data_IF_614272731735
#
_entry.id   IF_614272731735
#
_cell.length_a   1.000
_cell.length_b   1.000
_cell.length_c   1.000
_cell.angle_alpha   90.00
_cell.angle_beta   90.00
_cell.angle_gamma   90.00
#
_symmetry.space_group_name_H-M   'P 1'
#
loop_
_entity.id
_entity.type
_entity.pdbx_description
1 polymer ?
#
# COMPACT_ATOMS: atom_id res chain seq x y z
N UNK A 1 10.81 1.11 23.96
CA UNK A 1 10.26 2.39 23.54
C UNK A 1 8.88 1.85 23.00
N UNK A 2 7.83 1.86 23.55
CA UNK A 2 6.43 1.05 23.19
C UNK A 2 5.93 2.10 21.84
N UNK A 3 6.19 3.60 21.59
CA UNK A 3 5.61 4.14 20.55
C UNK A 3 6.38 4.22 19.30
N UNK A 4 7.75 3.72 19.53
CA UNK A 4 8.69 3.22 18.34
C UNK A 4 8.34 2.39 17.66
N UNK A 5 7.95 0.80 19.12
CA UNK A 5 7.52 -0.13 18.08
C UNK A 5 6.50 -0.56 17.09
N UNK A 6 5.67 0.05 18.32
CA UNK A 6 4.10 0.40 17.44
C UNK A 6 4.32 0.82 16.43
N UNK A 7 5.00 1.76 16.18
CA UNK A 7 5.31 2.90 14.79
C UNK A 7 5.97 1.76 13.72
N UNK A 8 6.81 1.40 14.06
CA UNK A 8 7.80 0.31 12.76
C UNK A 8 6.56 -0.77 12.46
N UNK A 9 6.11 -1.11 13.80
CA UNK A 9 4.69 -2.81 13.01
C UNK A 9 4.10 -2.07 12.12
N UNK A 10 3.18 -0.58 12.22
CA UNK A 10 2.30 -0.41 11.52
C UNK A 10 3.06 -0.12 10.01
N UNK A 11 4.38 1.00 10.51
CA UNK A 11 5.08 0.97 8.73
C UNK A 11 5.30 -0.43 7.79
N UNK A 12 5.64 -1.40 8.70
CA UNK A 12 6.32 -2.60 8.27
C UNK A 12 4.92 -3.19 7.36
N UNK A 13 3.67 -3.07 8.00
CA UNK A 13 2.28 -3.90 8.13
C UNK A 13 1.77 -3.01 6.67
N UNK A 14 2.37 -1.74 6.62
CA UNK A 14 1.27 -0.72 5.22
C UNK A 14 2.51 -1.68 4.14
N UNK A 15 3.59 -1.74 4.66
CA UNK A 15 4.71 -2.09 3.19
C UNK A 15 4.33 -3.23 3.09
N UNK A 16 4.00 -4.31 3.68
CA UNK A 16 3.65 -5.42 3.20
C UNK A 16 2.19 -5.18 2.42
N UNK A 17 1.43 -4.53 3.26
CA UNK A 17 -0.16 -4.62 2.22
C UNK A 17 0.52 -3.79 0.91
N UNK A 18 1.35 -2.93 0.93
CA UNK A 18 1.39 -2.63 -0.58
C UNK A 18 1.85 -3.73 -1.79
N UNK A 19 2.98 -3.94 -1.06
CA UNK A 19 3.48 -5.43 -1.92
C UNK A 19 2.58 -6.45 -2.11
N UNK A 20 1.61 -6.32 -1.23
CA UNK A 20 0.48 -7.98 -1.56
C UNK A 20 -0.40 -7.27 -2.63
N UNK A 21 -0.99 -6.07 -2.76
CA UNK A 21 -1.49 -5.03 -3.13
C UNK A 21 -1.24 -5.30 -4.68
N UNK A 22 0.34 -4.58 -4.51
CA UNK A 22 1.17 -4.49 -6.19
C UNK A 22 0.64 -5.46 -6.66
N UNK A 23 1.12 -6.97 -6.26
CA UNK A 23 1.43 -8.09 -6.73
C UNK A 23 0.34 -8.84 -7.30
N UNK A 24 -1.12 -8.49 -6.79
CA UNK A 24 -2.56 -8.84 -6.82
C UNK A 24 -2.52 -8.17 -8.15
N UNK A 25 -2.43 -6.73 -8.16
CA UNK A 25 -2.73 -5.98 -9.26
C UNK A 25 -1.96 -6.29 -10.48
N UNK A 26 -1.09 -6.41 -10.21
CA UNK A 26 -0.10 -7.13 -11.71
C UNK A 26 -0.37 -8.30 -11.84
N UNK A 27 -0.89 -9.14 -11.12
CA UNK A 27 -1.54 -10.63 -11.58
C UNK A 27 -2.68 -10.59 -12.46
N UNK A 28 -4.25 -9.54 -11.61
CA UNK A 28 -5.20 -9.37 -12.11
C UNK A 28 -5.17 -8.60 -13.36
N UNK A 29 -4.50 -7.25 -13.57
CA UNK A 29 -4.29 -6.60 -15.07
C UNK A 29 -3.10 -7.07 -15.97
N UNK A 30 -2.67 -8.69 -15.49
CA UNK A 30 -1.38 -8.04 -16.48
C UNK A 30 -1.48 -8.24 -18.01
N UNK A 31 -2.73 -8.48 -18.42
CA UNK A 31 -3.47 -8.43 -20.18
C UNK A 31 -4.42 -7.56 -19.99
N UNK A 32 -4.83 -6.63 -18.94
CA UNK A 32 -6.26 -5.90 -19.17
C UNK A 32 -5.56 -4.32 -18.72
N UNK A 33 -5.59 -3.16 -20.05
CA UNK A 33 -5.51 -1.92 -19.66
C UNK A 33 -6.95 -1.27 -19.72
N UNK A 34 -7.78 -1.59 -19.30
CA UNK A 34 -8.93 -0.99 -19.22
C UNK A 34 -9.55 0.23 -18.28
N UNK A 35 -10.58 1.00 -18.11
CA UNK A 35 -10.79 1.56 -16.69
C UNK A 35 -10.00 1.24 -15.29
N UNK A 36 -10.94 0.05 -15.21
CA UNK A 36 -9.86 -1.09 -13.75
C UNK A 36 -8.89 -1.09 -13.60
N UNK A 37 -8.49 -1.15 -14.54
CA UNK A 37 -6.54 -1.02 -14.63
C UNK A 37 -6.15 0.03 -13.68
N UNK A 38 -6.73 1.14 -14.39
CA UNK A 38 -6.40 2.61 -13.75
C UNK A 38 -7.13 2.65 -12.65
N UNK A 39 -7.97 2.17 -11.99
CA UNK A 39 -8.62 2.42 -10.60
C UNK A 39 -7.56 1.60 -9.73
N UNK A 40 -7.30 0.65 -10.44
CA UNK A 40 -6.81 -0.23 -9.25
C UNK A 40 -5.38 0.15 -9.05
N UNK A 41 -4.73 0.63 -9.83
CA UNK A 41 -3.75 1.32 -9.41
C UNK A 41 -3.30 2.78 -8.96
N UNK A 42 -4.39 3.44 -9.20
CA UNK A 42 -4.74 4.37 -8.45
C UNK A 42 -4.89 3.97 -6.55
N UNK A 43 -5.58 2.86 -6.71
CA UNK A 43 -6.09 2.60 -5.33
C UNK A 43 -4.78 1.76 -4.46
N UNK A 44 -3.91 1.13 -5.59
CA UNK A 44 -2.39 0.82 -5.20
C UNK A 44 -1.48 1.97 -4.68
N UNK A 45 -1.06 2.88 -5.21
CA UNK A 45 -0.62 4.13 -5.46
C UNK A 45 -1.02 4.89 -3.70
N UNK A 46 -2.38 4.74 -3.31
CA UNK A 46 -3.17 5.32 -2.61
C UNK A 46 -2.29 4.93 -0.76
N UNK A 47 -2.79 3.69 -1.10
CA UNK A 47 -2.29 2.50 0.07
C UNK A 47 -0.99 2.59 0.05
N UNK A 48 -0.19 2.21 -0.85
CA UNK A 48 1.22 2.37 -1.28
C UNK A 48 2.22 3.40 -0.32
N UNK A 49 1.83 4.77 -0.76
CA UNK A 49 2.55 6.13 0.11
C UNK A 49 1.36 6.65 0.78
N UNK A 50 0.56 6.77 0.92
CA UNK A 50 -0.48 6.54 2.02
C UNK A 50 -0.77 6.11 3.55
N UNK A 51 0.02 5.20 3.22
CA UNK A 51 -0.17 4.38 4.87
C UNK A 51 1.07 4.59 5.31
N UNK A 52 2.46 4.83 4.67
CA UNK A 52 3.87 5.18 5.26
C UNK A 52 3.54 6.72 6.16
N UNK A 53 2.50 7.79 4.87
CA UNK A 53 2.51 8.80 5.81
C UNK A 53 1.48 8.95 6.31
N UNK A 54 0.82 8.30 6.92
CA UNK A 54 -0.33 8.12 7.81
C UNK A 54 0.20 7.29 9.25
N UNK A 55 0.78 6.67 9.20
CA UNK A 55 1.44 6.58 10.00
C UNK A 55 2.65 7.55 10.41
N UNK A 56 3.74 8.59 9.68
CA UNK A 56 4.18 9.68 9.87
C UNK A 56 3.20 10.45 10.76
N UNK A 57 2.26 11.07 10.36
CA UNK A 57 0.88 11.90 10.90
C UNK A 57 0.46 11.50 12.42
N UNK A 58 0.41 10.30 12.56
CA UNK A 58 -0.05 9.52 13.60
C UNK A 58 0.41 9.68 14.98
N UNK A 59 2.44 10.08 14.81
CA UNK A 59 2.83 9.80 15.38
C UNK A 59 3.15 10.80 16.56
#
# INVERSE_FOLDING_TARGET
>A
MKEVNEFIINFIGWMIAGIVTGAIHLELFKYDDGILYWVSKILFLVVLVGGPILCIINL
#
